data_IF_294274456395
#
_entry.id   IF_294274456395
#
_cell.length_a   1.000
_cell.length_b   1.000
_cell.length_c   1.000
_cell.angle_alpha   90.00
_cell.angle_beta   90.00
_cell.angle_gamma   90.00
#
_symmetry.space_group_name_H-M   'P 1'
#
loop_
_entity.id
_entity.type
_entity.pdbx_description
1 polymer ?
#
# COMPACT_ATOMS: atom_id res chain seq x y z
N UNK A 1 2.19 -17.14 4.66
CA UNK A 1 0.99 -16.31 3.65
C UNK A 1 1.57 -16.19 2.13
N UNK A 2 0.30 -16.59 1.67
CA UNK A 2 1.21 -16.41 0.32
C UNK A 2 1.17 -14.87 -0.17
N UNK A 3 1.83 -14.51 -1.44
CA UNK A 3 1.99 -13.40 -1.98
C UNK A 3 0.69 -12.75 -2.79
N UNK A 4 -0.19 -13.76 -2.81
CA UNK A 4 -1.49 -13.52 -3.20
C UNK A 4 -2.58 -12.90 -2.47
N UNK A 5 -2.15 -13.84 -1.10
CA UNK A 5 -3.43 -13.29 0.23
C UNK A 5 -2.42 -11.37 0.74
N UNK A 6 -1.07 -11.91 0.57
CA UNK A 6 -0.65 -10.32 0.81
C UNK A 6 -1.29 -9.13 -0.13
N UNK A 7 -1.34 -9.86 -1.41
CA UNK A 7 -1.95 -8.54 -2.62
C UNK A 7 -3.37 -8.50 -2.08
N UNK A 8 -4.49 -9.33 -1.48
CA UNK A 8 -5.81 -9.26 -1.55
C UNK A 8 -5.87 -8.30 -0.48
N UNK A 9 -5.02 -8.14 0.59
CA UNK A 9 -5.08 -7.22 1.90
C UNK A 9 -4.59 -6.24 2.04
N UNK A 10 -3.76 -5.58 0.86
CA UNK A 10 -3.16 -4.31 0.60
C UNK A 10 -4.39 -3.68 0.12
N UNK A 11 -4.70 -4.55 -1.29
CA UNK A 11 -5.57 -3.57 -1.79
C UNK A 11 -7.11 -3.69 -1.32
N UNK A 12 -7.59 -4.58 0.16
CA UNK A 12 -8.74 -4.15 0.79
C UNK A 12 -8.03 -2.71 1.39
N UNK A 13 -6.76 -2.81 2.17
CA UNK A 13 -6.50 -1.44 3.03
C UNK A 13 -6.71 -0.56 2.18
N UNK A 14 -5.81 -0.66 1.02
CA UNK A 14 -6.06 0.67 0.22
C UNK A 14 -7.44 1.47 -0.23
N UNK A 15 -8.37 0.57 -0.54
CA UNK A 15 -9.69 0.67 -0.80
C UNK A 15 -10.35 1.52 0.61
N UNK A 16 -9.97 1.11 1.38
CA UNK A 16 -10.53 1.98 2.99
C UNK A 16 -10.14 3.13 2.61
N UNK A 17 -8.60 3.18 2.86
CA UNK A 17 -7.47 4.44 3.17
C UNK A 17 -8.03 4.82 2.15
N UNK A 18 -8.20 5.20 0.72
CA UNK A 18 -9.17 5.91 -0.40
C UNK A 18 -10.55 6.21 -0.70
N UNK A 19 -10.89 5.35 -0.03
CA UNK A 19 -12.59 5.09 -0.24
C UNK A 19 -12.82 5.12 -2.15
N UNK A 20 -11.98 4.14 -2.62
CA UNK A 20 -12.67 3.84 -3.91
C UNK A 20 -12.08 2.71 -4.02
N UNK A 21 -12.88 1.60 -5.23
CA UNK A 21 -11.99 0.24 -5.58
C UNK A 21 -11.10 0.44 -6.83
N UNK A 22 -10.96 2.02 -7.28
CA UNK A 22 -10.33 1.94 -8.42
C UNK A 22 -8.49 1.42 -7.90
N UNK A 23 -8.41 1.24 -7.17
CA UNK A 23 -6.95 0.81 -6.82
C UNK A 23 -6.98 -0.63 -7.26
N UNK A 24 -8.51 -1.76 -7.09
CA UNK A 24 -7.69 -3.07 -7.64
C UNK A 24 -8.22 -2.89 -9.16
N UNK A 25 -8.61 -2.01 -9.79
CA UNK A 25 -8.87 -2.30 -11.20
C UNK A 25 -7.46 -0.97 -12.06
N UNK A 26 -6.71 -0.76 -11.58
CA UNK A 26 -5.20 -0.02 -12.04
C UNK A 26 -4.83 -0.18 -10.87
N UNK A 27 -3.73 -1.06 -11.13
CA UNK A 27 -2.56 -1.53 -10.34
C UNK A 27 -1.03 -0.42 -10.11
N UNK A 28 -1.87 0.50 -11.69
CA UNK A 28 -0.39 1.53 -12.13
C UNK A 28 -1.20 2.93 -11.75
N UNK A 29 -1.85 2.75 -11.36
CA UNK A 29 -2.51 4.72 -10.92
C UNK A 29 -1.46 5.40 -9.68
N UNK A 30 -1.15 6.41 -9.85
CA UNK A 30 -0.11 7.20 -8.74
C UNK A 30 -1.30 7.50 -8.12
N UNK A 31 -1.00 7.14 -7.12
CA UNK A 31 -1.89 7.24 -5.53
C UNK A 31 -2.20 8.85 -4.95
N UNK A 32 -0.74 9.19 -5.30
CA UNK A 32 -0.35 10.61 -5.06
C UNK A 32 -1.17 11.90 -5.84
N UNK A 33 -0.77 11.75 -7.16
CA UNK A 33 -1.01 12.47 -8.34
C UNK A 33 -2.73 12.13 -8.10
N UNK A 34 -3.21 11.12 -8.21
CA UNK A 34 -4.87 11.36 -8.26
C UNK A 34 -5.34 11.62 -6.83
N UNK A 35 -4.65 12.28 -5.64
CA UNK A 35 -5.32 12.64 -4.61
C UNK A 35 -5.95 12.31 -3.68
N UNK A 36 -5.33 10.41 -3.98
CA UNK A 36 -6.26 9.75 -3.14
C UNK A 36 -5.38 9.34 -1.87
N UNK A 37 -4.07 9.58 -2.23
CA UNK A 37 -3.00 9.44 -0.76
C UNK A 37 -2.53 10.45 -0.33
N UNK A 38 -2.46 10.94 0.81
CA UNK A 38 -1.25 11.92 1.35
C UNK A 38 -0.63 11.85 2.31
N UNK A 39 0.07 12.63 3.55
CA UNK A 39 0.61 12.36 4.18
C UNK A 39 0.26 11.70 5.34
N UNK A 40 -0.89 12.09 5.69
CA UNK A 40 -1.75 11.47 6.54
C UNK A 40 -2.14 9.92 6.15
N UNK A 41 -3.11 9.92 5.35
CA UNK A 41 -2.76 8.42 4.50
C UNK A 41 -1.98 7.60 4.17
N UNK A 42 -0.76 8.23 3.84
CA UNK A 42 0.64 6.85 3.90
C UNK A 42 1.01 6.72 5.35
N UNK A 43 0.65 7.47 6.61
CA UNK A 43 1.32 6.68 8.20
C UNK A 43 0.10 5.72 8.13
N UNK A 44 -1.54 5.54 8.13
CA UNK A 44 -2.86 5.11 8.31
C UNK A 44 -1.82 3.55 7.00
N UNK A 45 -1.80 3.90 6.31
CA UNK A 45 -1.10 2.80 5.39
C UNK A 45 -0.19 2.15 6.27
N UNK A 46 0.94 2.38 6.30
CA UNK A 46 2.35 1.78 7.05
C UNK A 46 1.47 1.31 8.45
N UNK A 47 0.73 1.74 9.53
CA UNK A 47 0.17 1.18 10.17
C UNK A 47 -0.48 0.00 10.13
N UNK A 48 -1.29 0.30 9.33
CA UNK A 48 -2.76 -1.01 8.61
C UNK A 48 -1.41 -2.35 7.99
N UNK A 49 0.14 -2.08 7.45
CA UNK A 49 0.69 -2.83 6.91
C UNK A 49 1.13 -3.41 7.90
N UNK A 50 1.75 -2.82 8.99
CA UNK A 50 2.45 -3.42 10.29
C UNK A 50 1.07 -4.61 10.94
N UNK A 51 0.31 -3.98 11.29
CA UNK A 51 -1.06 -4.68 12.07
C UNK A 51 -1.94 -5.71 10.77
N UNK A 52 -1.81 -5.42 9.70
CA UNK A 52 -2.09 -6.78 9.07
C UNK A 52 -1.53 -7.65 8.56
N UNK A 53 -0.50 -7.26 7.95
CA UNK A 53 0.73 -7.79 7.04
C UNK A 53 1.71 -8.37 8.24
N UNK A 54 2.25 -7.59 8.97
CA UNK A 54 3.07 -7.75 10.55
C UNK A 54 4.48 -7.75 9.41
N UNK A 55 4.28 -6.46 8.73
CA UNK A 55 5.82 -5.43 8.30
C UNK A 55 5.83 -4.38 8.77
N UNK A 56 6.93 -4.05 9.60
CA UNK A 56 7.30 -2.65 10.25
C UNK A 56 7.92 -2.43 8.69
N UNK A 57 7.33 -1.31 8.37
CA UNK A 57 7.74 0.22 7.69
C UNK A 57 8.36 0.69 8.17
N UNK A 58 9.48 1.43 8.47
CA UNK A 58 10.13 2.80 8.44
C UNK A 58 9.52 4.02 7.84
N UNK A 59 8.85 4.80 8.66
CA UNK A 59 9.02 6.37 7.92
C UNK A 59 10.57 6.78 6.96
N UNK A 60 10.97 6.28 7.49
CA UNK A 60 12.52 7.28 6.89
C UNK A 60 12.47 5.98 5.66
N UNK A 61 11.97 4.67 5.49
CA UNK A 61 12.27 4.01 4.49
C UNK A 61 11.17 4.64 3.41
N UNK A 62 9.96 5.15 3.64
CA UNK A 62 9.12 5.13 2.99
C UNK A 62 9.30 6.48 1.88
N UNK A 63 9.68 5.92 0.13
CA UNK A 63 9.88 6.37 -0.44
C UNK A 63 8.54 6.87 -1.49
N UNK A 64 7.89 7.71 -1.68
CA UNK A 64 6.95 8.19 -3.00
C UNK A 64 7.32 7.42 -3.59
N UNK A 65 8.32 7.60 -4.50
CA UNK A 65 8.30 6.96 -5.84
C UNK A 65 8.00 5.55 -6.07
N UNK A 66 9.24 5.17 -4.78
CA UNK A 66 8.82 3.68 -4.50
C UNK A 66 7.07 2.99 -4.23
N UNK A 67 6.43 3.44 -3.86
CA UNK A 67 5.08 3.11 -3.01
C UNK A 67 3.83 3.90 -3.52
N UNK A 68 4.48 4.90 -4.99
CA UNK A 68 3.15 5.81 -5.23
C UNK A 68 1.82 4.82 -6.05
N UNK A 69 2.19 3.55 -6.26
CA UNK A 69 1.02 2.56 -7.34
C UNK A 69 1.15 1.48 -6.41
N UNK A 70 -0.52 1.08 -6.39
CA UNK A 70 -0.93 -0.35 -5.66
C UNK A 70 0.48 -1.23 -6.33
N UNK A 71 0.71 -1.42 -7.16
CA UNK A 71 1.60 -2.22 -7.52
C UNK A 71 2.75 -2.47 -7.18
N UNK A 72 3.42 -1.15 -6.81
CA UNK A 72 4.39 -0.55 -6.27
C UNK A 72 4.86 -1.54 -4.77
N UNK A 73 3.24 -0.65 -3.65
CA UNK A 73 3.25 -1.27 -2.74
C UNK A 73 3.29 -2.59 -2.41
N UNK A 74 2.68 -3.27 -3.08
CA UNK A 74 2.47 -4.74 -3.30
C UNK A 74 4.08 -5.44 -3.16
N UNK A 75 4.73 -5.31 -4.08
CA UNK A 75 6.13 -5.06 -4.26
C UNK A 75 7.02 -5.36 -3.42
N UNK A 76 6.57 -4.06 -2.83
CA UNK A 76 7.57 -3.39 -1.48
C UNK A 76 7.14 -4.41 0.08
N UNK A 77 5.86 -4.18 -0.16
CA UNK A 77 5.66 -5.52 1.38
C UNK A 77 6.12 -7.01 1.00
N UNK A 78 5.93 -7.45 -0.43
CA UNK A 78 6.17 -9.19 -0.61
C UNK A 78 7.77 -9.07 -0.08
N UNK A 79 8.76 -8.03 -0.42
CA UNK A 79 9.75 -8.19 -0.37
C UNK A 79 10.19 -7.94 0.98
N UNK A 80 9.65 -7.75 1.74
CA UNK A 80 10.15 -7.53 3.10
C UNK A 80 9.78 -8.90 3.94
N UNK A 81 8.51 -8.91 3.44
CA UNK A 81 8.36 -10.55 3.71
C UNK A 81 8.94 -12.08 3.94
N UNK A 82 9.35 -11.44 2.61
CA UNK A 82 10.39 -12.80 2.07
C UNK A 82 12.00 -12.79 2.61
#
# INVERSE_FOLDING_TARGET
MEQKDVQELLLTILEELTGTDEVREDLDMNLFEEGLLDSLGTVQLLVEIDGQCGVTVPVSEFNREEWATPRKIIEQVVAMKS
#
